data_IF_895399049751
#
_entry.id   IF_895399049751
#
_cell.length_a   1.000
_cell.length_b   1.000
_cell.length_c   1.000
_cell.angle_alpha   90.00
_cell.angle_beta   90.00
_cell.angle_gamma   90.00
#
_symmetry.space_group_name_H-M   'P 1'
#
loop_
_entity.id
_entity.type
_entity.pdbx_description
1 polymer ?
#
# COMPACT_ATOMS: atom_id res chain seq x y z
N UNK A 1 12.60 15.60 13.08
CA UNK A 1 12.44 16.22 11.59
C UNK A 1 14.33 15.84 11.31
N UNK A 2 14.89 15.42 10.97
CA UNK A 2 16.59 15.29 10.50
C UNK A 2 17.04 15.81 9.06
N UNK A 3 16.73 17.12 8.57
CA UNK A 3 17.55 17.40 7.07
C UNK A 3 18.73 17.19 6.98
N UNK A 4 18.96 16.29 6.06
CA UNK A 4 20.65 15.95 5.87
C UNK A 4 21.12 16.82 4.48
N UNK A 5 21.54 17.42 4.96
CA UNK A 5 22.23 18.69 3.91
C UNK A 5 21.42 20.07 3.80
N UNK A 6 22.09 20.93 2.89
CA UNK A 6 21.88 22.88 3.04
C UNK A 6 20.63 22.79 2.00
N UNK A 7 19.62 22.96 2.84
CA UNK A 7 18.19 23.44 1.53
C UNK A 7 18.31 24.32 0.40
N UNK A 8 19.88 24.70 0.05
CA UNK A 8 19.94 25.98 -0.25
C UNK A 8 21.26 25.45 -1.95
N UNK A 9 21.54 24.53 -2.16
CA UNK A 9 22.75 24.21 -2.66
C UNK A 9 23.04 22.69 -3.17
N UNK A 10 22.39 21.81 -4.35
CA UNK A 10 22.73 20.36 -4.51
C UNK A 10 22.07 19.40 -4.07
N UNK A 11 20.42 19.85 -3.20
CA UNK A 11 19.87 18.22 -3.19
C UNK A 11 19.69 18.28 -1.71
N UNK A 12 19.21 18.24 -0.94
CA UNK A 12 18.63 17.92 0.34
C UNK A 12 17.89 16.84 0.74
N UNK A 13 18.59 15.80 1.61
CA UNK A 13 17.66 14.40 2.06
C UNK A 13 16.55 14.67 3.12
N UNK A 14 15.30 14.40 3.02
CA UNK A 14 14.80 14.57 4.22
C UNK A 14 14.27 13.05 4.85
N UNK A 15 15.07 13.22 5.92
CA UNK A 15 14.71 11.93 6.87
C UNK A 15 13.54 12.26 7.87
N UNK A 16 12.06 11.50 7.76
CA UNK A 16 11.36 11.93 8.52
C UNK A 16 10.58 10.82 9.37
N UNK A 17 10.03 10.34 10.39
CA UNK A 17 8.63 9.41 11.11
C UNK A 17 7.59 9.86 9.93
N UNK A 18 6.41 8.89 9.95
CA UNK A 18 5.38 8.95 9.59
C UNK A 18 4.53 10.40 10.48
N UNK A 19 4.53 9.68 11.88
CA UNK A 19 4.05 10.88 12.99
C UNK A 19 4.68 12.40 12.66
N UNK A 20 5.60 12.69 12.17
CA UNK A 20 6.33 13.63 12.17
C UNK A 20 5.97 14.45 10.52
N UNK A 21 5.91 13.12 9.47
CA UNK A 21 5.02 13.67 7.86
C UNK A 21 3.79 13.86 8.23
N UNK A 22 2.89 13.50 9.14
CA UNK A 22 1.74 14.13 9.17
C UNK A 22 1.61 15.53 9.99
N UNK A 23 2.34 15.63 10.92
CA UNK A 23 2.37 17.24 11.58
C UNK A 23 3.09 17.86 10.49
N UNK A 24 3.69 17.48 9.61
CA UNK A 24 4.12 18.74 8.84
C UNK A 24 3.27 18.58 7.60
N UNK A 25 2.40 17.80 6.96
CA UNK A 25 1.99 17.81 6.11
C UNK A 25 1.74 18.86 4.81
N UNK A 26 1.32 20.15 5.28
CA UNK A 26 1.23 21.12 4.85
C UNK A 26 2.06 21.88 4.25
N UNK A 27 3.60 21.53 4.94
CA UNK A 27 4.16 22.27 4.06
C UNK A 27 5.11 21.03 3.58
N UNK A 28 5.50 19.82 3.61
CA UNK A 28 5.84 18.76 2.71
C UNK A 28 5.26 18.61 1.66
N UNK A 29 3.76 18.35 1.45
CA UNK A 29 2.79 18.29 0.03
C UNK A 29 3.00 19.01 -0.66
N UNK A 30 3.49 20.07 -0.81
CA UNK A 30 3.48 21.34 -1.66
C UNK A 30 4.88 21.13 -2.43
N UNK A 31 6.08 20.52 -1.70
CA UNK A 31 7.43 20.39 -2.39
C UNK A 31 7.63 19.41 -3.37
N UNK A 32 8.39 19.53 -4.77
CA UNK A 32 8.89 18.68 -5.55
C UNK A 32 9.52 17.69 -5.27
N UNK A 33 9.57 16.64 -4.95
CA UNK A 33 10.59 15.58 -4.66
C UNK A 33 10.78 14.98 -5.73
N UNK A 34 12.36 14.65 -5.70
CA UNK A 34 12.81 13.39 -6.59
C UNK A 34 12.76 12.35 -6.65
N UNK A 35 12.81 11.84 -5.22
CA UNK A 35 12.62 10.27 -4.96
C UNK A 35 11.46 10.56 -3.52
N UNK A 36 10.59 9.17 -3.42
CA UNK A 36 9.85 9.33 -1.92
C UNK A 36 10.11 7.72 -1.83
N UNK A 37 10.84 7.04 -0.37
CA UNK A 37 11.07 6.08 -0.43
C UNK A 37 10.49 5.66 1.21
N UNK A 38 9.55 4.83 1.44
CA UNK A 38 9.18 4.26 2.71
C UNK A 38 9.45 3.19 3.22
N UNK A 39 9.95 3.50 4.15
CA UNK A 39 10.54 2.11 4.67
C UNK A 39 9.59 1.66 5.37
N UNK A 40 9.06 0.37 6.04
CA UNK A 40 8.03 -0.47 6.20
C UNK A 40 6.74 -0.20 5.67
N UNK A 41 6.95 -0.72 4.48
CA UNK A 41 5.62 -0.62 3.31
C UNK A 41 4.66 -1.68 4.15
N UNK A 42 4.55 -2.54 5.14
CA UNK A 42 3.71 -3.30 5.21
C UNK A 42 2.86 -2.54 6.29
N UNK A 43 3.24 -1.45 6.91
CA UNK A 43 2.36 -0.01 7.16
C UNK A 43 1.19 0.57 6.74
N UNK A 44 1.90 0.52 5.07
CA UNK A 44 0.98 1.47 3.96
C UNK A 44 0.19 0.37 3.49
N UNK A 45 -0.60 -0.50 3.96
CA UNK A 45 -1.23 -1.17 3.64
C UNK A 45 -2.63 -0.67 3.40
N UNK A 46 -3.39 -1.32 2.76
CA UNK A 46 -4.97 -0.42 2.25
C UNK A 46 -5.90 -0.71 3.58
N UNK A 47 -6.30 1.02 3.99
CA UNK A 47 -6.99 1.04 4.91
C UNK A 47 -8.29 0.43 4.96
N UNK A 48 -8.83 0.40 3.56
CA UNK A 48 -10.36 0.13 3.43
C UNK A 48 -10.58 -1.23 3.65
N UNK A 49 -9.40 -1.75 3.35
CA UNK A 49 -9.87 -3.30 3.68
C UNK A 49 -9.41 -3.95 5.32
N UNK A 50 -8.73 -3.56 5.50
CA UNK A 50 -8.64 -3.95 7.44
C UNK A 50 -9.76 -3.05 8.08
N UNK A 51 -9.75 -2.09 7.39
CA UNK A 51 -11.42 -1.21 8.48
C UNK A 51 -12.01 -2.19 8.43
N UNK A 52 -12.77 -2.68 7.12
CA UNK A 52 -13.96 -3.51 6.57
C UNK A 52 -13.46 -4.69 7.52
N UNK A 53 -13.06 -5.59 7.42
CA UNK A 53 -12.83 -6.94 8.27
C UNK A 53 -12.35 -6.67 9.81
N UNK A 54 -12.18 -5.50 10.19
CA UNK A 54 -12.37 -4.61 11.78
C UNK A 54 -13.60 -4.61 12.00
N UNK A 55 -14.52 -3.58 11.39
CA UNK A 55 -16.14 -3.74 11.27
C UNK A 55 -16.63 -5.56 11.30
N UNK A 56 -16.29 -6.26 10.74
CA UNK A 56 -17.18 -7.36 10.36
C UNK A 56 -16.37 -8.21 11.77
N UNK A 57 -15.73 -7.85 12.45
CA UNK A 57 -14.96 -8.52 13.91
C UNK A 57 -15.68 -8.14 14.76
N UNK A 58 -16.28 -7.02 15.43
CA UNK A 58 -15.90 -5.75 16.38
C UNK A 58 -17.69 -6.21 16.55
N UNK A 59 -18.30 -7.51 17.25
CA UNK A 59 -19.19 -7.57 18.26
C UNK A 59 -18.17 -7.59 19.26
N UNK A 60 -18.43 -6.25 20.33
CA UNK A 60 -18.28 -5.98 22.03
C UNK A 60 -16.87 -6.31 22.23
N UNK A 61 -16.50 -5.48 22.37
CA UNK A 61 -15.17 -5.13 23.35
C UNK A 61 -14.13 -3.94 23.35
N UNK A 62 -13.99 -3.38 24.75
CA UNK A 62 -13.14 -2.09 24.71
C UNK A 62 -11.73 -2.17 24.17
N UNK A 63 -11.41 -3.09 24.30
CA UNK A 63 -10.05 -3.41 23.58
C UNK A 63 -9.81 -2.98 22.19
N UNK A 64 -10.78 -3.64 21.58
CA UNK A 64 -10.84 -2.92 19.81
C UNK A 64 -10.41 -1.51 19.37
N UNK A 65 -11.45 -0.44 20.70
CA UNK A 65 -11.38 0.80 20.11
C UNK A 65 -9.84 1.43 19.86
N UNK A 66 -9.01 0.52 20.91
CA UNK A 66 -7.52 1.35 20.44
C UNK A 66 -6.86 0.59 19.05
N UNK A 67 -7.66 -0.42 18.86
CA UNK A 67 -7.51 -1.25 17.28
C UNK A 67 -7.81 -0.17 16.16
N UNK A 68 -9.27 -0.07 16.30
CA UNK A 68 -9.38 0.82 15.31
C UNK A 68 -8.80 2.62 15.01
N UNK A 69 -8.33 2.70 16.22
CA UNK A 69 -7.66 4.52 16.25
C UNK A 69 -6.24 4.10 15.77
N UNK A 70 -5.77 3.06 15.84
CA UNK A 70 -4.92 2.15 15.21
C UNK A 70 -4.74 2.37 13.62
N UNK A 71 -5.90 1.63 13.47
CA UNK A 71 -6.11 1.57 12.00
C UNK A 71 -6.55 2.35 11.01
N UNK A 72 -6.98 3.49 11.89
CA UNK A 72 -7.02 4.77 11.31
C UNK A 72 -6.23 5.75 11.13
N UNK A 73 -5.25 5.62 12.04
CA UNK A 73 -3.89 6.17 11.99
C UNK A 73 -2.74 5.61 10.62
N UNK A 74 -2.90 4.30 10.84
CA UNK A 74 -2.09 3.78 9.28
C UNK A 74 -2.81 4.37 7.89
N UNK A 75 -4.21 4.69 8.44
CA UNK A 75 -5.31 5.09 6.75
C UNK A 75 -4.70 6.50 6.22
N UNK A 76 -4.92 7.18 7.49
CA UNK A 76 -4.25 8.57 7.25
C UNK A 76 -2.75 9.14 6.79
N UNK A 77 -1.72 8.28 7.29
CA UNK A 77 -0.63 8.11 6.37
C UNK A 77 -0.39 7.57 4.89
N UNK A 78 -0.71 6.40 4.93
CA UNK A 78 -0.79 5.68 3.40
C UNK A 78 -1.71 7.06 2.47
N UNK A 79 -2.83 7.19 2.67
CA UNK A 79 -3.66 8.62 1.30
C UNK A 79 -2.94 9.66 1.80
N UNK A 80 -2.30 10.30 2.86
CA UNK A 80 -1.20 11.69 2.82
C UNK A 80 -0.44 11.02 1.90
N UNK A 81 0.65 10.11 2.18
CA UNK A 81 1.80 10.25 1.69
C UNK A 81 1.71 9.63 -0.18
N UNK A 82 0.40 9.51 -0.73
CA UNK A 82 -0.16 9.35 -2.02
C UNK A 82 0.25 11.03 -2.53
N UNK A 83 -0.44 11.36 -1.61
CA UNK A 83 -0.01 12.73 -2.04
C UNK A 83 1.09 13.41 -2.20
N UNK A 84 1.91 13.10 -2.32
CA UNK A 84 3.48 13.61 -2.24
C UNK A 84 3.80 13.42 -4.01
N UNK A 85 3.96 14.51 -4.15
CA UNK A 85 4.57 14.94 -6.02
C UNK A 85 5.77 14.58 -6.03
N UNK A 86 5.81 13.05 -6.74
CA UNK A 86 7.68 13.15 -7.29
C UNK A 86 7.01 11.89 -8.16
N UNK A 87 8.22 12.08 -8.88
CA UNK A 87 8.44 10.91 -10.61
C UNK A 87 8.69 9.19 -10.36
N UNK A 88 8.91 8.95 -9.05
CA UNK A 88 9.55 8.22 -8.70
C UNK A 88 9.45 7.60 -6.86
N UNK A 89 8.66 6.49 -6.74
CA UNK A 89 8.01 6.17 -5.53
C UNK A 89 8.67 4.56 -5.16
N UNK A 90 9.26 4.50 -3.80
CA UNK A 90 10.35 3.28 -3.59
C UNK A 90 9.69 2.88 -2.33
N UNK A 91 9.14 1.82 -2.17
CA UNK A 91 8.70 1.05 -0.74
C UNK A 91 10.03 -0.33 -0.87
N UNK A 92 10.23 -0.13 0.58
CA UNK A 92 10.82 -1.42 0.90
C UNK A 92 10.52 -1.94 2.21
N UNK A 93 9.92 -3.22 1.91
CA UNK A 93 9.63 -4.06 3.34
C UNK A 93 10.57 -5.54 3.56
N UNK A 94 10.61 -5.69 5.40
CA UNK A 94 11.60 -6.51 5.32
C UNK A 94 10.77 -7.76 5.76
N UNK A 95 9.20 -7.41 5.68
CA UNK A 95 8.45 -9.11 5.82
C UNK A 95 8.39 -9.25 4.18
N UNK A 96 8.41 -10.69 4.06
CA UNK A 96 8.64 -11.48 2.96
C UNK A 96 6.77 -11.13 2.70
N UNK A 97 6.42 -10.62 1.31
CA UNK A 97 5.62 -10.18 0.82
C UNK A 97 4.16 -11.22 1.24
N UNK A 98 3.20 -11.02 2.23
CA UNK A 98 2.30 -12.29 3.14
C UNK A 98 1.38 -12.73 2.39
N UNK A 99 1.87 -13.32 1.27
CA UNK A 99 0.91 -13.90 0.40
C UNK A 99 -0.69 -13.75 -0.07
N UNK A 100 -0.49 -12.80 -0.36
CA UNK A 100 -2.41 -12.01 -0.13
C UNK A 100 -1.87 -10.77 -1.04
N UNK A 101 -2.58 -10.84 -2.28
CA UNK A 101 -2.87 -10.40 -3.50
C UNK A 101 -3.68 -8.55 -3.27
N UNK A 102 -4.06 -9.30 -2.21
CA UNK A 102 -4.59 -7.89 -1.60
C UNK A 102 -3.42 -6.57 -1.12
N UNK A 103 -2.54 -7.28 0.03
CA UNK A 103 -0.83 -6.87 0.04
C UNK A 103 -0.51 -6.06 -1.45
N UNK A 104 -0.22 -7.06 -1.50
CA UNK A 104 0.57 -6.37 -2.91
C UNK A 104 0.03 -5.59 -3.56
N UNK A 105 -1.61 -5.72 -4.03
CA UNK A 105 -2.28 -4.41 -4.30
C UNK A 105 -2.56 -3.35 -3.52
N UNK A 106 -2.07 -3.42 -2.48
CA UNK A 106 -2.27 -2.20 -1.61
C UNK A 106 -0.06 -1.41 -1.75
N UNK A 107 0.84 -2.31 -1.82
CA UNK A 107 1.87 -1.55 -2.32
C UNK A 107 2.53 -1.03 -3.93
N UNK A 108 1.86 -1.90 -4.58
CA UNK A 108 1.69 -1.28 -6.28
C UNK A 108 0.87 -0.13 -6.36
N UNK A 109 -0.19 -0.26 -5.44
CA UNK A 109 -1.22 1.28 -5.60
C UNK A 109 -0.30 2.12 -4.91
N UNK A 110 0.42 2.24 -4.07
CA UNK A 110 1.53 3.08 -4.06
C UNK A 110 2.45 3.16 -4.69
N UNK A 111 3.62 2.50 -5.16
CA UNK A 111 4.22 2.71 -5.98
C UNK A 111 3.99 2.63 -7.43
N UNK A 112 2.95 2.52 -8.46
CA UNK A 112 2.19 2.70 -9.58
C UNK A 112 1.00 3.44 -9.22
N UNK A 113 1.20 4.53 -8.34
CA UNK A 113 -0.78 5.17 -8.12
C UNK A 113 -1.25 5.42 -9.82
N UNK A 114 -2.64 5.25 -9.43
CA UNK A 114 -3.65 5.86 -10.45
C UNK A 114 -3.55 4.77 -11.55
N UNK A 115 -2.89 3.51 -11.34
CA UNK A 115 -2.48 2.49 -12.32
C UNK A 115 -3.69 1.22 -12.07
N UNK A 116 -3.59 0.83 -11.27
CA UNK A 116 -4.57 -0.69 -10.65
C UNK A 116 -5.87 -0.30 -10.36
N UNK A 117 -6.43 0.72 -10.91
CA UNK A 117 -7.80 0.99 -10.82
C UNK A 117 -8.04 0.37 -9.30
N UNK A 118 -9.52 0.58 -8.84
CA UNK A 118 -9.96 0.49 -7.76
C UNK A 118 -9.98 -0.93 -6.68
N UNK A 119 -9.42 -1.20 -5.62
CA UNK A 119 -9.34 -2.59 -5.00
C UNK A 119 -9.86 -3.98 -5.10
N UNK A 120 -11.90 -2.97 -5.75
CA UNK A 120 -12.66 -4.24 -6.19
C UNK A 120 -12.43 -4.57 -7.55
N UNK A 121 -12.03 -3.56 -8.58
CA UNK A 121 -11.52 -4.01 -9.86
C UNK A 121 -10.67 -4.71 -9.88
N UNK A 122 -9.34 -5.29 -8.96
CA UNK A 122 -8.57 -5.44 -9.24
C UNK A 122 -8.93 -6.97 -8.13
N UNK A 123 -9.53 -6.79 -7.61
CA UNK A 123 -10.17 -8.26 -6.76
C UNK A 123 -10.68 -8.96 -7.98
N UNK A 124 -11.39 -8.76 -8.27
CA UNK A 124 -12.53 -9.51 -9.41
C UNK A 124 -11.51 -9.34 -10.50
N UNK A 125 -10.68 -8.83 -10.82
CA UNK A 125 -9.92 -9.15 -12.31
C UNK A 125 -8.54 -9.73 -12.35
N UNK A 126 -8.31 -9.84 -10.96
CA UNK A 126 -6.91 -10.66 -10.64
C UNK A 126 -7.33 -11.86 -9.19
N UNK A 127 -7.29 -11.03 -8.19
CA UNK A 127 -7.78 -11.37 -7.08
C UNK A 127 -8.55 -13.20 -7.10
N UNK A 128 -9.94 -13.01 -7.08
CA UNK A 128 -11.03 -13.50 -7.62
C UNK A 128 -10.28 -14.97 -8.27
N UNK A 129 -9.97 -15.01 -9.93
CA UNK A 129 -9.61 -15.55 -10.74
C UNK A 129 -8.26 -16.64 -10.21
N UNK A 130 -7.43 -15.94 -9.62
CA UNK A 130 -6.07 -16.57 -9.16
C UNK A 130 -6.39 -17.39 -7.97
N UNK A 131 -7.29 -17.02 -7.39
CA UNK A 131 -7.92 -17.85 -6.16
C UNK A 131 -7.98 -19.28 -6.21
N UNK A 132 -9.49 -18.91 -7.71
CA UNK A 132 -10.10 -19.72 -7.84
C UNK A 132 -9.49 -21.38 -8.86
N UNK A 133 -8.32 -20.14 -9.39
CA UNK A 133 -7.49 -21.15 -10.44
C UNK A 133 -6.67 -22.46 -9.24
N UNK A 134 -6.55 -21.83 -7.82
CA UNK A 134 -5.56 -22.48 -6.89
C UNK A 134 -6.49 -23.74 -6.24
N UNK A 135 -7.53 -23.69 -6.43
CA UNK A 135 -8.45 -24.52 -5.36
C UNK A 135 -8.35 -25.71 -6.06
N UNK A 136 -8.36 -27.03 -5.50
CA UNK A 136 -8.02 -28.30 -5.73
C UNK A 136 -8.74 -28.59 -6.60
N UNK A 137 -10.22 -28.40 -6.88
CA UNK A 137 -11.71 -28.72 -7.69
C UNK A 137 -11.33 -27.95 -9.26
N UNK A 138 -10.53 -26.92 -8.99
CA UNK A 138 -10.52 -26.16 -10.22
C UNK A 138 -10.27 -26.51 -11.91
N UNK A 139 -11.19 -26.13 -12.71
CA UNK A 139 -11.48 -26.26 -13.93
C UNK A 139 -9.98 -26.21 -14.80
N UNK A 140 -9.14 -27.22 -15.98
CA UNK A 140 -8.16 -26.52 -16.63
C UNK A 140 -8.70 -25.04 -17.16
N UNK A 141 -9.69 -24.59 -17.69
CA UNK A 141 -10.17 -22.94 -17.73
C UNK A 141 -9.66 -21.93 -16.26
N UNK A 142 -10.08 -21.95 -15.88
CA UNK A 142 -9.71 -21.69 -14.33
C UNK A 142 -8.03 -21.31 -13.79
N UNK A 143 -7.49 -22.48 -14.29
CA UNK A 143 -6.14 -22.71 -13.93
C UNK A 143 -5.55 -21.95 -14.78
N UNK A 144 -5.76 -22.16 -16.10
CA UNK A 144 -5.39 -21.19 -17.12
C UNK A 144 -5.28 -19.54 -17.28
N UNK A 145 -6.60 -19.06 -16.52
CA UNK A 145 -7.42 -17.69 -16.32
C UNK A 145 -6.08 -17.11 -15.40
N UNK A 146 -6.11 -18.13 -13.70
CA UNK A 146 -5.34 -17.67 -13.07
C UNK A 146 -3.65 -17.45 -13.37
N UNK A 147 -3.11 -18.54 -14.34
CA UNK A 147 -1.63 -18.15 -14.53
C UNK A 147 -1.47 -17.04 -15.49
N UNK A 148 -2.67 -17.17 -16.29
CA UNK A 148 -2.55 -15.73 -16.98
C UNK A 148 -2.69 -14.35 -16.11
N UNK A 149 -3.49 -14.40 -15.03
CA UNK A 149 -3.70 -13.50 -14.50
C UNK A 149 -2.36 -13.16 -13.68
N UNK A 150 -1.95 -14.05 -12.94
CA UNK A 150 0.03 -13.73 -12.06
C UNK A 150 0.63 -13.38 -13.03
N UNK A 151 0.63 -14.32 -14.30
CA UNK A 151 1.81 -13.96 -15.41
C UNK A 151 1.75 -12.32 -15.48
N UNK A 152 0.79 -11.59 -16.16
CA UNK A 152 0.37 -10.32 -15.93
C UNK A 152 1.01 -9.24 -14.72
N UNK A 153 0.32 -10.03 -13.39
CA UNK A 153 0.94 -8.90 -12.13
C UNK A 153 2.27 -8.91 -12.07
N UNK A 154 2.92 -10.57 -12.24
CA UNK A 154 4.36 -10.64 -12.35
C UNK A 154 5.25 -9.12 -13.16
N UNK A 155 4.88 -9.38 -14.39
CA UNK A 155 5.04 -8.34 -15.24
C UNK A 155 5.57 -7.03 -14.84
N UNK A 156 4.27 -6.43 -13.94
CA UNK A 156 4.28 -4.82 -13.81
C UNK A 156 4.74 -5.11 -12.49
N UNK A 157 4.97 -5.86 -11.33
CA UNK A 157 5.69 -5.39 -10.51
C UNK A 157 7.34 -5.90 -10.22
N UNK A 158 7.87 -6.27 -11.30
CA UNK A 158 9.47 -6.24 -11.72
C UNK A 158 9.76 -5.36 -13.10
#
# INVERSE_FOLDING_TARGET
MRVVGPLNRGGSILVTTYSTFQKHRNLLLPQSWHYVVLDEGHKIRNPKTRVSSLFFHASLSVSQSFVFLYAFFEMIISETVKQLHTPCRLVLSGTPLQNSLTEIWSLMDFVYTGKLNSLETFTEKFATPITQGGYANATKQQLLTAYKCATVLRLVSF
#
